data_IF_770653847393
#
_entry.id   IF_770653847393
#
_cell.length_a   1.000
_cell.length_b   1.000
_cell.length_c   1.000
_cell.angle_alpha   90.00
_cell.angle_beta   90.00
_cell.angle_gamma   90.00
#
_symmetry.space_group_name_H-M   'P 1'
#
loop_
_entity.id
_entity.type
_entity.pdbx_description
1 polymer ?
#
# COMPACT_ATOMS: atom_id res chain seq x y z
N UNK A 1 1.11 43.02 0.69
CA UNK A 1 1.08 41.87 -0.03
C UNK A 1 2.14 42.44 -0.59
N UNK A 2 3.33 41.46 -0.89
CA UNK A 2 4.45 41.19 -1.68
C UNK A 2 4.15 40.63 -2.67
N UNK A 3 4.92 41.28 -4.10
CA UNK A 3 5.33 40.37 -5.31
C UNK A 3 6.50 39.74 -4.95
N UNK A 4 6.92 38.56 -5.06
CA UNK A 4 8.32 37.69 -5.15
C UNK A 4 7.73 36.67 -6.68
N UNK A 5 8.49 36.61 -7.58
CA UNK A 5 8.47 36.31 -8.81
C UNK A 5 7.26 36.31 -9.22
N UNK A 6 7.01 37.75 -9.40
CA UNK A 6 5.58 37.40 -10.56
C UNK A 6 3.95 37.16 -9.51
N UNK A 7 4.29 36.60 -8.59
CA UNK A 7 2.98 36.02 -8.01
C UNK A 7 3.15 37.61 -6.91
N UNK A 8 1.71 37.39 -6.31
CA UNK A 8 1.03 38.30 -5.14
C UNK A 8 0.95 37.41 -4.18
N UNK A 9 1.44 37.71 -2.75
CA UNK A 9 1.60 37.26 -1.64
C UNK A 9 1.05 38.12 -0.59
N UNK A 10 -0.04 37.58 0.16
CA UNK A 10 -0.24 38.09 1.11
C UNK A 10 0.37 37.87 2.68
N UNK A 11 0.98 38.78 3.08
CA UNK A 11 1.65 38.44 4.32
C UNK A 11 0.92 38.37 5.67
N UNK A 12 1.04 37.61 6.30
CA UNK A 12 0.16 37.73 7.58
C UNK A 12 1.64 38.06 8.70
N UNK A 13 1.28 39.46 9.58
CA UNK A 13 2.26 39.09 10.36
C UNK A 13 1.25 39.32 11.83
N UNK A 14 1.99 38.21 12.50
CA UNK A 14 1.27 38.16 14.12
C UNK A 14 0.74 39.48 14.94
N UNK A 15 1.60 40.66 14.83
CA UNK A 15 1.95 41.45 15.81
C UNK A 15 0.37 42.58 15.06
N UNK A 16 -0.05 42.82 14.08
CA UNK A 16 -0.88 43.60 13.88
C UNK A 16 -1.42 43.34 12.68
N UNK A 17 -1.62 42.19 12.27
CA UNK A 17 -2.45 41.03 11.17
C UNK A 17 -3.49 40.46 12.18
N UNK A 18 -4.95 40.65 11.83
CA UNK A 18 -6.05 39.88 12.01
C UNK A 18 -6.59 38.86 11.19
N UNK A 19 -6.91 37.88 11.52
CA UNK A 19 -7.65 36.58 10.50
C UNK A 19 -9.55 36.50 10.75
N UNK A 20 -9.89 35.99 10.30
CA UNK A 20 -11.84 35.29 11.03
C UNK A 20 -11.72 34.00 9.57
N UNK A 21 -12.21 33.01 10.32
CA UNK A 21 -12.49 31.88 9.71
C UNK A 21 -14.10 31.76 9.64
N UNK A 22 -14.31 31.25 8.48
CA UNK A 22 -16.02 31.36 8.49
C UNK A 22 -16.59 29.63 7.37
N UNK A 23 -17.35 29.24 7.95
CA UNK A 23 -17.77 28.34 7.11
C UNK A 23 -18.05 28.24 5.67
N UNK A 24 -17.67 27.65 4.38
CA UNK A 24 -17.89 27.96 3.03
C UNK A 24 -19.26 27.84 2.86
N UNK A 25 -20.31 27.03 3.39
CA UNK A 25 -21.30 26.16 3.35
C UNK A 25 -22.69 26.52 3.99
N UNK A 26 -22.49 27.56 5.81
CA UNK A 26 -23.27 27.77 5.91
C UNK A 26 -23.85 29.32 5.13
N UNK A 27 -24.87 28.81 4.50
CA UNK A 27 -25.70 30.31 4.21
C UNK A 27 -26.14 31.55 5.42
N UNK A 28 -26.02 30.84 6.42
CA UNK A 28 -27.58 31.72 7.14
C UNK A 28 -26.47 32.18 8.42
N UNK A 29 -25.05 31.68 8.66
CA UNK A 29 -24.19 31.68 9.87
C UNK A 29 -23.45 32.68 9.17
N UNK A 30 -23.16 33.88 9.49
CA UNK A 30 -21.90 35.01 9.65
C UNK A 30 -21.06 35.59 10.89
N UNK A 31 -21.44 33.87 11.60
CA UNK A 31 -20.37 34.21 12.39
C UNK A 31 -19.00 33.16 12.13
N UNK A 32 -18.08 34.10 12.68
CA UNK A 32 -16.52 33.16 12.69
C UNK A 32 -16.63 32.43 13.34
N UNK A 33 -16.00 30.80 12.93
CA UNK A 33 -15.84 29.78 13.90
C UNK A 33 -14.57 30.12 14.53
N UNK A 34 -13.45 30.96 13.37
CA UNK A 34 -12.15 30.93 14.59
C UNK A 34 -11.71 32.06 14.09
N UNK A 35 -11.14 32.58 15.55
CA UNK A 35 -10.89 33.99 15.11
C UNK A 35 -9.57 34.62 15.90
N UNK A 36 -8.46 35.44 15.18
CA UNK A 36 -7.10 35.47 16.02
C UNK A 36 -7.42 36.98 16.74
N UNK A 37 -7.39 37.34 17.84
CA UNK A 37 -7.43 38.52 18.70
C UNK A 37 -7.67 39.83 17.72
N UNK A 38 -8.25 40.65 17.89
CA UNK A 38 -8.30 41.86 16.92
C UNK A 38 -9.28 42.11 15.94
N UNK A 39 -9.73 40.96 15.59
CA UNK A 39 -10.95 40.74 14.50
C UNK A 39 -12.23 40.97 14.84
N UNK A 40 -12.66 42.28 14.12
CA UNK A 40 -13.95 42.92 14.64
C UNK A 40 -14.80 42.73 13.21
N UNK A 41 -16.18 42.06 13.52
CA UNK A 41 -16.87 41.53 12.59
C UNK A 41 -17.57 43.19 11.97
N UNK A 42 -17.43 43.52 10.82
CA UNK A 42 -18.61 44.81 10.25
C UNK A 42 -19.88 44.37 9.79
N UNK A 43 -21.08 44.98 9.78
CA UNK A 43 -21.86 45.00 9.06
C UNK A 43 -22.06 44.40 7.70
N UNK A 44 -21.05 45.30 7.31
CA UNK A 44 -20.98 44.92 5.58
C UNK A 44 -20.27 43.42 5.47
N UNK A 45 -19.53 43.19 6.23
CA UNK A 45 -18.12 41.78 5.74
C UNK A 45 -19.48 40.54 5.70
N UNK A 46 -20.68 40.48 6.06
CA UNK A 46 -22.09 39.53 5.63
C UNK A 46 -21.99 39.48 4.43
N UNK A 47 -22.37 40.94 4.07
CA UNK A 47 -22.56 40.98 2.25
C UNK A 47 -21.74 40.31 1.26
N UNK A 48 -20.31 40.62 2.08
CA UNK A 48 -19.02 40.01 0.99
C UNK A 48 -18.82 38.37 1.50
N UNK A 49 -19.48 38.22 2.57
CA UNK A 49 -19.22 36.76 2.72
C UNK A 49 -20.12 35.95 2.07
N UNK A 50 -21.82 36.59 2.18
CA UNK A 50 -22.40 36.02 1.18
C UNK A 50 -22.00 36.09 -0.47
N UNK A 51 -22.05 36.62 -0.68
CA UNK A 51 -21.46 37.10 -2.08
C UNK A 51 -20.00 35.81 -2.23
N UNK A 52 -19.22 35.67 -1.66
CA UNK A 52 -18.05 34.88 -1.62
C UNK A 52 -18.80 33.40 -1.74
N UNK A 53 -19.66 32.99 -0.41
CA UNK A 53 -19.90 31.76 -0.62
C UNK A 53 -20.97 31.10 -1.73
N UNK A 54 -21.98 32.39 -2.51
CA UNK A 54 -22.43 32.21 -3.41
C UNK A 54 -21.28 32.00 -5.13
N UNK A 55 -20.64 32.60 -4.79
CA UNK A 55 -19.21 32.54 -6.20
C UNK A 55 -18.90 31.28 -5.73
N UNK A 56 -18.41 31.26 -5.03
CA UNK A 56 -17.98 29.49 -4.63
C UNK A 56 -18.77 28.14 -4.42
N UNK A 57 -20.25 28.30 -4.42
CA UNK A 57 -20.88 27.16 -4.96
C UNK A 57 -20.91 27.18 -6.50
N UNK A 58 -20.93 28.54 -7.34
CA UNK A 58 -21.11 28.64 -8.46
C UNK A 58 -19.59 28.56 -9.41
N UNK A 59 -18.67 28.44 -8.85
CA UNK A 59 -17.34 28.38 -9.62
C UNK A 59 -17.16 27.15 -9.41
N UNK A 60 -16.72 26.91 -10.79
CA UNK A 60 -15.88 25.13 -11.00
C UNK A 60 -14.23 25.78 -10.57
N UNK A 61 -13.89 26.92 -10.16
CA UNK A 61 -12.90 27.31 -9.71
C UNK A 61 -12.47 27.56 -8.81
N UNK A 62 -11.87 26.69 -8.13
CA UNK A 62 -10.56 26.41 -7.20
C UNK A 62 -9.88 25.20 -7.82
N UNK A 63 -8.63 25.62 -8.00
CA UNK A 63 -7.88 24.26 -8.55
C UNK A 63 -7.24 23.53 -6.94
N UNK A 64 -8.20 22.73 -7.45
CA UNK A 64 -8.31 21.64 -6.17
C UNK A 64 -7.17 20.49 -6.78
N UNK A 65 -6.19 20.25 -5.90
CA UNK A 65 -4.94 20.16 -6.28
C UNK A 65 -5.30 18.59 -6.47
N UNK A 66 -4.70 17.82 -7.92
CA UNK A 66 -4.85 16.96 -8.36
C UNK A 66 -4.55 15.79 -7.18
N UNK A 67 -5.91 15.35 -6.78
CA UNK A 67 -5.56 14.16 -6.04
C UNK A 67 -4.74 12.60 -6.56
N UNK A 68 -4.27 12.18 -6.60
CA UNK A 68 -3.43 10.71 -6.77
C UNK A 68 -4.31 9.36 -6.12
N UNK A 69 -4.02 8.77 -6.84
CA UNK A 69 -4.73 7.12 -6.85
C UNK A 69 -2.90 6.80 -6.35
N UNK A 70 -3.32 5.54 -4.87
CA UNK A 70 -2.29 4.97 -5.04
C UNK A 70 -1.47 4.48 -6.34
N UNK A 71 -2.29 4.02 -7.16
CA UNK A 71 -1.21 3.07 -7.98
C UNK A 71 -0.26 4.56 -8.94
N UNK A 72 -0.70 5.56 -8.76
CA UNK A 72 -0.25 5.93 -9.51
C UNK A 72 1.43 6.68 -8.63
N UNK A 73 1.37 6.39 -7.64
CA UNK A 73 2.61 6.66 -6.94
C UNK A 73 3.86 6.00 -7.60
N UNK A 74 4.27 6.78 -8.57
CA UNK A 74 5.23 6.22 -9.12
C UNK A 74 7.12 6.29 -8.78
N UNK A 75 7.59 7.72 -7.83
CA UNK A 75 8.42 8.27 -7.08
C UNK A 75 8.30 8.39 -5.77
N UNK A 76 9.49 8.18 -5.23
CA UNK A 76 9.46 9.46 -3.82
C UNK A 76 9.31 10.36 -3.54
N UNK A 77 8.71 11.07 -3.17
CA UNK A 77 7.76 12.52 -3.28
C UNK A 77 7.01 12.81 -2.24
N UNK A 78 6.14 13.57 -2.89
CA UNK A 78 5.19 14.47 -2.18
C UNK A 78 3.60 14.10 -2.81
N UNK A 79 3.03 13.62 -2.92
CA UNK A 79 1.72 13.21 -2.77
C UNK A 79 0.25 13.80 -2.57
N UNK A 80 -0.58 14.18 -3.07
CA UNK A 80 -2.49 14.40 -2.26
C UNK A 80 -2.91 13.29 -2.87
N UNK A 81 -3.42 12.58 -1.70
CA UNK A 81 -4.27 11.67 -1.60
C UNK A 81 -5.48 11.98 -1.31
N UNK A 82 -6.56 11.08 -1.87
CA UNK A 82 -7.79 10.94 -1.17
C UNK A 82 -8.11 9.36 -0.73
N UNK A 83 -8.01 9.25 0.66
CA UNK A 83 -7.83 7.69 1.02
C UNK A 83 -9.19 7.63 2.11
N UNK A 84 -9.50 6.53 2.24
CA UNK A 84 -9.95 6.00 3.51
C UNK A 84 -9.41 5.40 4.38
N UNK A 85 -9.76 5.71 5.77
CA UNK A 85 -8.94 5.39 6.78
C UNK A 85 -9.08 4.10 7.94
N UNK A 86 -8.62 2.90 7.90
CA UNK A 86 -9.34 2.04 7.90
C UNK A 86 -9.00 1.67 9.17
N UNK A 87 -7.86 2.02 10.15
CA UNK A 87 -7.70 1.99 11.12
C UNK A 87 -6.07 2.63 11.52
N UNK A 88 -6.47 2.94 13.08
CA UNK A 88 -5.36 3.61 13.79
C UNK A 88 -4.89 3.02 15.01
N UNK A 89 -3.24 3.30 15.41
CA UNK A 89 -2.71 2.35 16.01
C UNK A 89 -1.12 3.18 16.26
N UNK A 90 -0.67 2.48 17.41
CA UNK A 90 0.35 3.05 17.67
C UNK A 90 1.27 1.90 17.42
N UNK A 91 3.01 2.61 16.77
CA UNK A 91 3.91 1.64 16.36
C UNK A 91 4.17 1.27 18.38
N UNK A 92 5.77 0.29 17.71
CA UNK A 92 6.44 -0.26 18.60
C UNK A 92 7.66 1.23 19.30
N UNK A 93 7.56 2.44 18.38
CA UNK A 93 8.77 3.26 18.12
C UNK A 93 7.84 4.71 19.31
N UNK A 94 6.33 3.89 19.54
CA UNK A 94 5.87 5.13 20.53
C UNK A 94 5.02 6.20 19.58
N UNK A 95 5.49 6.09 17.57
CA UNK A 95 4.87 6.84 16.79
C UNK A 95 2.93 6.13 16.63
N UNK A 96 2.60 7.74 15.93
CA UNK A 96 1.14 7.01 15.45
C UNK A 96 1.11 6.75 14.03
N UNK A 97 0.37 5.43 13.58
CA UNK A 97 0.13 5.07 12.21
C UNK A 97 -1.20 4.74 12.46
N UNK A 98 -1.97 5.13 10.89
CA UNK A 98 -2.83 5.35 10.11
C UNK A 98 -2.61 4.19 8.62
N UNK A 99 -4.04 3.07 8.54
CA UNK A 99 -3.74 2.19 7.67
C UNK A 99 -4.82 2.95 6.43
N UNK A 100 -4.09 3.49 5.23
CA UNK A 100 -5.20 4.15 4.59
C UNK A 100 -5.44 3.25 3.04
N UNK A 101 -6.26 3.55 2.44
CA UNK A 101 -6.57 2.75 0.97
C UNK A 101 -7.39 3.77 0.53
N UNK A 102 -6.94 3.29 -1.24
CA UNK A 102 -7.91 3.83 -2.15
C UNK A 102 -8.61 3.05 -2.60
N UNK A 103 -8.50 1.75 -3.06
CA UNK A 103 -8.83 0.37 -3.51
C UNK A 103 -7.89 0.13 -4.94
N UNK A 104 -6.66 1.25 -4.91
CA UNK A 104 -5.74 0.93 -6.57
C UNK A 104 -4.71 -0.11 -5.53
N UNK A 105 -3.82 -0.72 -6.11
CA UNK A 105 -2.66 -1.28 -6.39
C UNK A 105 -1.12 -0.40 -6.44
N UNK A 106 -0.63 -0.29 -5.61
CA UNK A 106 0.61 0.47 -5.58
C UNK A 106 1.85 0.00 -6.65
N UNK A 107 2.18 0.87 -7.62
CA UNK A 107 3.18 -0.16 -8.41
C UNK A 107 4.73 -1.10 -7.63
N UNK A 108 4.88 -1.99 -8.10
CA UNK A 108 5.83 -2.82 -7.24
C UNK A 108 7.14 -2.75 -7.44
N UNK A 109 7.69 -2.35 -6.58
CA UNK A 109 9.39 -1.73 -6.34
C UNK A 109 10.11 -2.71 -6.53
N UNK A 110 11.51 -2.52 -6.66
CA UNK A 110 12.40 -3.50 -6.98
C UNK A 110 12.75 -3.73 -5.61
N UNK A 111 13.89 -4.59 -5.40
CA UNK A 111 14.22 -5.55 -4.37
C UNK A 111 15.93 -5.24 -4.60
N UNK A 112 16.53 -4.30 -3.71
CA UNK A 112 18.36 -4.71 -3.80
C UNK A 112 18.82 -5.10 -2.65
N UNK A 113 17.98 -6.13 -1.69
CA UNK A 113 18.37 -6.92 -1.00
C UNK A 113 19.08 -8.26 -1.61
N UNK A 114 20.12 -9.16 -1.54
CA UNK A 114 20.47 -10.17 -1.76
C UNK A 114 19.91 -11.03 -1.48
N UNK A 115 19.76 -12.42 -2.08
CA UNK A 115 19.04 -13.46 -1.39
C UNK A 115 19.66 -14.36 -0.38
N UNK A 116 21.10 -14.06 -0.39
CA UNK A 116 22.06 -14.33 0.80
C UNK A 116 22.14 -13.64 1.95
N UNK A 117 21.09 -12.80 2.00
CA UNK A 117 21.30 -11.74 3.29
C UNK A 117 19.63 -12.33 4.14
N UNK A 118 18.95 -13.01 3.50
CA UNK A 118 17.71 -13.31 4.01
C UNK A 118 17.56 -14.23 5.32
N UNK A 119 18.43 -14.87 5.23
CA UNK A 119 19.26 -16.06 6.81
C UNK A 119 19.33 -15.21 7.49
N UNK A 120 20.11 -14.08 8.34
CA UNK A 120 20.22 -13.76 9.27
C UNK A 120 19.45 -12.20 9.20
N UNK A 121 19.11 -11.73 7.64
CA UNK A 121 18.50 -10.35 7.75
C UNK A 121 17.31 -10.33 7.15
N UNK A 122 15.86 -11.47 7.40
CA UNK A 122 14.69 -11.55 6.50
C UNK A 122 14.27 -9.84 5.99
N UNK A 123 13.85 -10.12 4.66
CA UNK A 123 12.98 -9.04 4.41
C UNK A 123 11.69 -9.11 5.30
N UNK A 124 11.67 -7.84 5.89
CA UNK A 124 10.36 -7.59 6.60
C UNK A 124 8.98 -8.04 6.12
N UNK A 125 7.99 -8.62 6.92
CA UNK A 125 6.86 -8.65 5.77
C UNK A 125 5.58 -7.56 6.39
N UNK A 126 5.77 -7.04 7.19
CA UNK A 126 5.72 -5.68 7.28
C UNK A 126 6.48 -4.39 7.47
N UNK A 127 6.04 -3.61 7.22
CA UNK A 127 7.37 -2.14 7.57
C UNK A 127 6.98 -1.93 8.80
N UNK A 128 6.21 -1.83 9.17
CA UNK A 128 6.05 -2.13 10.95
C UNK A 128 4.65 -3.07 11.40
N UNK A 129 4.98 -3.74 12.89
CA UNK A 129 3.87 -4.62 13.32
C UNK A 129 2.53 -4.31 13.18
N UNK A 130 1.98 -5.17 12.49
CA UNK A 130 0.41 -5.31 11.74
C UNK A 130 -0.40 -5.40 13.36
N UNK A 131 -1.75 -4.67 13.54
CA UNK A 131 -3.01 -5.04 14.50
C UNK A 131 -2.60 -6.34 15.56
N UNK A 132 -2.26 -6.21 16.63
CA UNK A 132 -1.82 -7.42 17.48
C UNK A 132 -3.42 -8.50 17.33
N UNK A 133 -4.37 -7.74 16.88
CA UNK A 133 -5.58 -8.41 17.11
C UNK A 133 -6.18 -8.73 15.33
N UNK A 134 -6.34 -10.31 15.03
CA UNK A 134 -6.78 -10.29 13.94
C UNK A 134 -7.97 -10.23 13.53
N UNK A 135 -8.96 -9.58 14.67
CA UNK A 135 -10.58 -9.15 14.29
C UNK A 135 -9.92 -8.09 13.34
N UNK A 136 -9.20 -7.15 13.87
CA UNK A 136 -8.59 -5.88 13.20
C UNK A 136 -8.32 -6.15 11.70
N UNK A 137 -7.65 -6.98 11.43
CA UNK A 137 -7.36 -7.27 9.77
C UNK A 137 -8.74 -8.22 9.22
N UNK A 138 -9.53 -8.70 9.55
CA UNK A 138 -10.86 -9.03 9.42
C UNK A 138 -11.41 -7.98 8.34
N UNK A 139 -11.34 -6.70 9.28
CA UNK A 139 -12.16 -5.20 8.87
C UNK A 139 -11.58 -4.87 7.55
N UNK A 140 -10.67 -5.12 7.43
CA UNK A 140 -9.58 -4.63 6.10
C UNK A 140 -10.38 -4.88 4.96
N UNK A 141 -10.36 -4.28 3.53
CA UNK A 141 -9.97 -4.70 2.69
C UNK A 141 -9.57 -5.71 2.09
N UNK A 142 -9.90 -6.62 1.00
CA UNK A 142 -9.17 -7.72 1.10
C UNK A 142 -8.43 -7.62 -0.85
N UNK A 143 -8.75 -6.39 -1.21
CA UNK A 143 -8.37 -5.82 -2.80
C UNK A 143 -7.81 -4.42 -2.50
N UNK A 144 -6.69 -3.98 -3.35
CA UNK A 144 -6.24 -2.70 -3.14
C UNK A 144 -5.13 -2.59 -1.93
N UNK A 145 -3.93 -1.47 -2.59
CA UNK A 145 -3.20 -1.69 -0.90
C UNK A 145 -3.55 -0.99 0.32
N UNK A 146 -3.09 -1.46 0.67
CA UNK A 146 -3.52 -0.81 2.18
C UNK A 146 -1.99 0.01 2.76
N UNK A 147 -1.70 1.02 2.23
CA UNK A 147 -0.82 2.00 2.91
C UNK A 147 -0.70 2.45 3.91
N UNK A 148 0.71 2.38 4.53
CA UNK A 148 0.88 2.59 6.09
C UNK A 148 1.15 4.37 6.10
N UNK A 149 0.41 5.24 7.11
CA UNK A 149 0.55 6.70 6.55
C UNK A 149 1.74 6.81 8.90
N UNK A 150 2.78 6.91 8.80
CA UNK A 150 3.44 7.14 10.05
C UNK A 150 3.10 8.97 9.87
N UNK A 151 2.66 9.19 11.37
CA UNK A 151 2.77 10.81 11.45
C UNK A 151 3.80 11.09 12.16
N UNK A 152 4.67 11.81 12.11
CA UNK A 152 5.47 12.40 12.32
C UNK A 152 5.68 14.07 12.80
N UNK A 153 4.87 13.96 13.83
CA UNK A 153 3.73 15.58 14.12
C UNK A 153 3.94 15.34 15.17
N UNK A 154 4.02 16.72 15.86
CA UNK A 154 3.75 17.01 17.61
C UNK A 154 2.23 17.08 17.80
N UNK A 155 1.92 17.21 17.10
CA UNK A 155 0.28 17.73 17.02
C UNK A 155 -0.83 16.69 16.87
N UNK A 156 -0.18 15.23 16.97
CA UNK A 156 -1.33 14.29 16.98
C UNK A 156 -2.65 14.52 17.79
N UNK A 157 -2.90 14.74 19.09
CA UNK A 157 -3.73 14.45 19.73
C UNK A 157 -4.86 15.25 19.16
N UNK A 158 -4.80 16.40 18.08
CA UNK A 158 -5.40 17.15 17.44
C UNK A 158 -5.89 16.30 16.17
N UNK A 159 -4.81 16.06 15.24
CA UNK A 159 -5.21 14.92 14.18
C UNK A 159 -6.08 13.98 14.80
N UNK A 160 -5.63 13.37 15.76
CA UNK A 160 -6.71 11.92 15.85
C UNK A 160 -8.28 12.52 16.03
N UNK A 161 -8.30 13.61 16.73
CA UNK A 161 -9.91 13.88 16.92
C UNK A 161 -10.79 13.96 15.64
N UNK A 162 -9.62 14.45 14.69
CA UNK A 162 -10.05 14.50 12.97
C UNK A 162 -10.37 13.64 12.01
N UNK A 163 -9.45 12.68 12.65
CA UNK A 163 -9.15 11.35 11.87
C UNK A 163 -10.25 9.75 12.22
N UNK A 164 -11.25 9.61 11.62
CA UNK A 164 -12.12 9.10 11.99
C UNK A 164 -12.03 7.70 11.41
N UNK A 165 -12.00 6.33 11.78
CA UNK A 165 -12.17 5.36 10.93
C UNK A 165 -12.94 5.15 10.44
N UNK A 166 -13.17 4.45 9.27
CA UNK A 166 -13.73 4.23 7.74
C UNK A 166 -13.99 5.24 6.94
N UNK A 167 -13.89 6.36 7.43
CA UNK A 167 -14.02 7.82 6.50
C UNK A 167 -12.84 7.62 5.82
N UNK A 168 -13.11 9.11 4.77
CA UNK A 168 -12.59 9.50 3.85
C UNK A 168 -12.01 10.65 3.88
N UNK A 169 -10.75 10.72 3.70
CA UNK A 169 -10.16 12.06 4.15
C UNK A 169 -9.07 12.46 2.85
N UNK A 170 -9.15 13.59 2.46
CA UNK A 170 -8.59 14.21 1.32
C UNK A 170 -6.93 14.61 2.43
N UNK A 171 -5.88 13.62 2.23
CA UNK A 171 -4.51 14.14 2.85
C UNK A 171 -3.44 15.08 1.09
N UNK A 172 -3.23 15.92 1.84
CA UNK A 172 -2.51 17.10 1.53
C UNK A 172 -0.78 16.62 1.66
N UNK A 173 0.27 16.84 0.64
CA UNK A 173 1.74 16.65 1.06
C UNK A 173 2.14 15.61 1.63
N UNK A 174 1.62 14.25 1.61
CA UNK A 174 2.23 13.39 1.95
C UNK A 174 3.76 12.96 1.64
N UNK A 175 4.59 12.34 1.98
CA UNK A 175 6.00 12.05 1.64
C UNK A 175 5.65 10.18 1.41
N UNK A 176 5.67 10.16 0.35
CA UNK A 176 5.76 8.74 -0.18
C UNK A 176 7.21 7.87 -0.20
N UNK A 177 7.73 7.00 0.70
CA UNK A 177 8.84 6.58 0.22
C UNK A 177 8.83 5.17 0.42
N UNK A 178 10.06 4.67 0.29
CA UNK A 178 10.09 3.11 -0.02
C UNK A 178 11.11 2.68 1.45
N UNK A 179 10.45 1.42 1.85
CA UNK A 179 11.57 0.57 2.66
C UNK A 179 11.28 -0.81 2.57
N UNK A 180 12.54 -1.29 1.98
CA UNK A 180 12.76 -3.11 1.64
C UNK A 180 11.98 -3.29 0.87
N UNK A 181 11.46 -2.45 -0.62
CA UNK A 181 10.36 -3.00 -1.24
C UNK A 181 8.93 -2.42 -0.95
N UNK A 182 8.81 -1.77 0.09
CA UNK A 182 7.55 -1.68 0.73
C UNK A 182 7.22 0.00 0.84
N UNK A 183 6.04 0.48 0.08
CA UNK A 183 6.10 1.82 0.08
C UNK A 183 4.93 1.72 1.90
N UNK A 184 5.63 3.28 2.24
CA UNK A 184 4.99 3.50 3.26
C UNK A 184 4.75 5.08 2.97
N UNK A 185 3.83 5.91 3.51
CA UNK A 185 3.22 6.97 3.81
C UNK A 185 4.28 7.84 5.26
N UNK A 186 4.57 9.27 4.68
CA UNK A 186 4.91 9.95 5.61
C UNK A 186 4.02 10.84 6.13
N UNK A 187 3.43 11.53 7.15
CA UNK A 187 2.78 12.91 7.37
C UNK A 187 3.32 13.53 8.70
N UNK A 188 3.67 15.11 7.50
CA UNK A 188 4.67 15.58 8.26
C UNK A 188 4.07 16.85 8.57
N UNK A 189 4.84 17.77 9.23
CA UNK A 189 4.26 19.48 9.73
C UNK A 189 3.67 20.11 8.63
N UNK A 190 4.32 20.05 7.52
CA UNK A 190 3.37 20.60 6.06
C UNK A 190 2.78 20.22 5.32
N UNK A 191 2.40 18.69 5.80
CA UNK A 191 1.26 17.50 5.24
C UNK A 191 -0.13 18.51 6.01
N UNK A 192 -1.01 18.18 5.15
CA UNK A 192 -2.52 18.58 5.73
C UNK A 192 -3.70 17.51 5.27
N UNK A 193 -4.62 17.61 6.62
CA UNK A 193 -5.84 16.91 6.40
C UNK A 193 -6.96 17.54 5.63
N UNK A 194 -7.75 17.08 5.34
CA UNK A 194 -9.37 17.52 4.85
C UNK A 194 -10.07 16.91 5.12
N UNK A 195 -10.98 16.70 6.23
CA UNK A 195 -12.15 15.74 6.11
C UNK A 195 -13.51 16.10 4.70
N UNK A 196 -13.75 15.33 4.35
CA UNK A 196 -14.45 15.03 3.05
C UNK A 196 -16.02 14.29 3.19
N UNK A 197 -16.97 15.32 2.85
CA UNK A 197 -18.21 15.09 3.02
C UNK A 197 -18.68 13.73 1.94
N UNK A 198 -19.71 12.81 2.72
CA UNK A 198 -19.54 11.48 1.88
C UNK A 198 -20.42 11.43 0.95
N UNK A 199 -20.67 12.65 0.43
CA UNK A 199 -21.54 13.14 -1.32
C UNK A 199 -20.22 13.47 -2.22
N UNK A 200 -19.08 13.32 -1.87
CA UNK A 200 -17.62 13.81 -3.02
C UNK A 200 -18.00 13.07 -4.18
N UNK A 201 -17.69 12.85 -5.54
CA UNK A 201 -17.75 12.41 -6.20
C UNK A 201 -16.63 11.47 -6.78
N UNK A 202 -15.21 12.06 -6.17
CA UNK A 202 -14.34 11.12 -5.94
C UNK A 202 -14.08 10.49 -5.07
N UNK A 203 -15.02 10.23 -4.02
CA UNK A 203 -15.42 8.54 -3.11
C UNK A 203 -16.32 7.82 -4.10
N UNK A 204 -16.94 8.60 -4.50
CA UNK A 204 -18.58 8.09 -5.56
C UNK A 204 -17.25 6.86 -6.51
N UNK A 205 -16.75 7.52 -7.14
CA UNK A 205 -15.93 6.72 -8.41
C UNK A 205 -14.84 5.42 -7.65
N UNK A 206 -13.60 5.67 -6.42
CA UNK A 206 -13.24 4.85 -5.90
C UNK A 206 -14.14 3.83 -5.09
N UNK A 207 -15.16 3.99 -4.59
CA UNK A 207 -15.75 2.93 -4.13
C UNK A 207 -16.56 2.08 -5.17
N UNK A 208 -17.08 2.66 -6.02
CA UNK A 208 -17.44 1.91 -7.43
C UNK A 208 -16.41 0.60 -7.98
N UNK A 209 -14.99 1.80 -7.92
CA UNK A 209 -13.69 0.66 -8.55
C UNK A 209 -13.59 -0.32 -7.50
N UNK A 210 -13.49 -0.38 -6.10
CA UNK A 210 -13.32 -1.44 -5.26
C UNK A 210 -14.29 -2.38 -5.13
N UNK A 211 -15.63 -2.02 -5.15
CA UNK A 211 -17.12 -2.76 -5.06
C UNK A 211 -16.99 -3.75 -6.48
N UNK A 212 -16.52 -3.17 -7.63
CA UNK A 212 -16.39 -3.82 -9.39
C UNK A 212 -15.04 -5.32 -9.05
N UNK A 213 -13.76 -4.78 -8.30
CA UNK A 213 -12.84 -5.63 -8.36
C UNK A 213 -13.17 -6.49 -7.29
N UNK A 214 -14.20 -6.30 -5.98
CA UNK A 214 -14.03 -7.13 -4.43
C UNK A 214 -15.14 -8.81 -5.70
N UNK A 215 -15.96 -8.16 -6.73
CA UNK A 215 -16.71 -9.22 -7.36
C UNK A 215 -16.21 -9.63 -7.99
N UNK A 216 -15.39 -9.21 -9.49
CA UNK A 216 -14.79 -9.76 -10.12
C UNK A 216 -13.48 -10.78 -10.28
N UNK A 217 -13.97 -11.86 -10.68
CA UNK A 217 -12.61 -12.83 -10.65
C UNK A 217 -11.57 -12.41 -11.10
N UNK A 218 -11.28 -11.82 -12.27
CA UNK A 218 -10.24 -11.43 -12.84
C UNK A 218 -9.50 -10.43 -12.22
N UNK A 219 -10.36 -9.06 -11.69
CA UNK A 219 -10.32 -8.41 -11.16
C UNK A 219 -9.24 -8.04 -9.95
N UNK A 220 -9.59 -9.41 -9.14
CA UNK A 220 -8.68 -9.70 -8.18
C UNK A 220 -7.06 -9.57 -8.22
N UNK A 221 -6.64 -10.01 -9.39
CA UNK A 221 -5.20 -10.09 -10.03
C UNK A 221 -4.54 -8.48 -9.56
N UNK A 222 -3.33 -8.73 -9.10
CA UNK A 222 -2.80 -7.14 -9.32
C UNK A 222 -2.67 -6.23 -10.88
N UNK A 223 -3.07 -5.18 -10.29
CA UNK A 223 -3.10 -4.33 -12.03
C UNK A 223 -1.87 -4.45 -12.72
N UNK A 224 -0.56 -4.73 -12.01
CA UNK A 224 0.35 -4.64 -13.21
C UNK A 224 0.98 -6.20 -13.07
N UNK A 225 0.43 -6.79 -12.57
CA UNK A 225 0.18 -7.99 -13.79
C UNK A 225 0.03 -8.47 -14.97
N UNK A 226 -0.76 -7.43 -15.70
CA UNK A 226 -1.21 -7.30 -16.98
C UNK A 226 -0.02 -7.43 -17.96
N UNK A 227 -0.32 -7.93 -19.16
CA UNK A 227 -1.93 -8.70 -19.73
C UNK A 227 -2.04 -10.16 -19.14
N UNK A 228 -0.99 -10.59 -18.33
CA UNK A 228 -1.15 -11.66 -17.90
C UNK A 228 0.24 -11.95 -17.33
N UNK A 229 -0.12 -12.80 -16.02
CA UNK A 229 1.26 -12.85 -14.92
C UNK A 229 2.37 -14.07 -15.85
N UNK A 230 3.01 -14.24 -15.73
CA UNK A 230 4.13 -14.81 -16.48
C UNK A 230 4.37 -15.90 -15.99
N UNK A 231 4.65 -17.35 -17.41
CA UNK A 231 4.32 -18.69 -17.37
C UNK A 231 5.64 -19.38 -16.32
N UNK A 232 6.47 -18.83 -15.93
CA UNK A 232 7.60 -19.41 -14.62
C UNK A 232 6.84 -20.88 -14.31
N UNK A 233 5.81 -20.36 -13.51
CA UNK A 233 5.11 -21.57 -12.55
C UNK A 233 3.45 -21.79 -14.04
N UNK A 234 2.97 -23.12 -13.27
CA UNK A 234 1.94 -23.31 -13.83
C UNK A 234 1.04 -24.31 -12.84
N UNK A 235 -0.33 -23.70 -12.85
CA UNK A 235 -0.94 -24.02 -11.45
C UNK A 235 -1.80 -24.85 -11.99
N UNK A 236 -2.42 -25.93 -11.19
CA UNK A 236 -3.79 -27.07 -11.18
C UNK A 236 -4.32 -26.67 -10.73
N UNK A 237 -4.99 -25.46 -9.93
CA UNK A 237 -6.23 -25.75 -9.18
C UNK A 237 -7.18 -24.94 -9.87
N UNK A 238 -8.60 -25.15 -9.70
CA UNK A 238 -9.79 -25.08 -10.06
C UNK A 238 -10.72 -23.44 -9.20
N UNK A 239 -9.70 -22.94 -8.32
CA UNK A 239 -10.10 -21.87 -7.27
C UNK A 239 -9.99 -20.68 -8.09
N UNK A 240 -10.81 -19.39 -7.64
CA UNK A 240 -10.86 -18.19 -8.08
C UNK A 240 -9.74 -17.69 -7.33
N UNK A 241 -9.60 -16.48 -8.02
CA UNK A 241 -8.19 -15.60 -8.17
C UNK A 241 -8.71 -14.90 -6.69
N UNK A 242 -7.69 -15.34 -5.34
CA UNK A 242 -7.81 -13.96 -3.95
C UNK A 242 -6.35 -13.20 -3.81
N UNK A 243 -6.29 -12.42 -3.31
CA UNK A 243 -5.54 -12.12 -2.44
C UNK A 243 -4.60 -12.73 -1.48
N UNK A 244 -3.50 -12.23 -1.24
CA UNK A 244 -2.51 -12.33 0.19
C UNK A 244 -3.54 -12.13 1.32
N UNK A 245 -4.15 -10.89 1.00
CA UNK A 245 -5.39 -10.55 2.56
C UNK A 245 -6.47 -11.22 2.52
N UNK A 246 -6.78 -11.86 1.58
CA UNK A 246 -7.89 -13.00 1.74
C UNK A 246 -7.23 -14.38 2.20
N UNK A 247 -6.11 -15.06 1.83
CA UNK A 247 -5.40 -15.63 2.70
C UNK A 247 -5.16 -15.51 4.28
N UNK A 248 -4.60 -14.05 4.31
CA UNK A 248 -4.67 -13.95 5.96
C UNK A 248 -5.90 -13.74 6.40
N UNK A 249 -6.85 -13.43 5.83
CA UNK A 249 -7.99 -13.16 6.63
C UNK A 249 -8.94 -14.37 6.70
N UNK A 250 -8.70 -15.69 5.88
CA UNK A 250 -9.77 -16.23 5.91
C UNK A 250 -9.35 -17.48 7.44
N UNK A 251 -10.49 -17.23 8.25
CA UNK A 251 -10.78 -17.74 8.98
C UNK A 251 -11.32 -19.54 9.26
N UNK A 252 -11.41 -19.99 7.97
CA UNK A 252 -11.98 -21.24 7.54
C UNK A 252 -10.98 -22.92 7.64
N UNK A 253 -10.90 -23.41 8.93
CA UNK A 253 -9.36 -24.19 8.95
C UNK A 253 -8.51 -25.08 8.17
N UNK A 254 -9.12 -25.28 6.64
CA UNK A 254 -8.35 -25.18 5.19
C UNK A 254 -9.06 -24.78 3.91
N UNK A 255 -8.33 -24.15 3.45
CA UNK A 255 -9.23 -23.15 2.50
C UNK A 255 -7.76 -23.30 1.06
N UNK A 256 -8.15 -23.36 -0.36
CA UNK A 256 -7.61 -23.20 -1.22
C UNK A 256 -7.69 -22.28 -1.96
N UNK A 257 -6.96 -21.29 -2.58
CA UNK A 257 -6.49 -20.38 -2.78
C UNK A 257 -5.64 -19.92 -4.67
N UNK A 258 -5.99 -19.42 -5.22
CA UNK A 258 -5.31 -19.08 -6.42
C UNK A 258 -5.00 -17.69 -6.30
N UNK A 259 -3.73 -17.25 -6.27
CA UNK A 259 -2.83 -16.05 -6.19
C UNK A 259 -2.01 -15.28 -7.14
N UNK A 260 -1.95 -14.23 -7.96
CA UNK A 260 -1.19 -13.59 -8.41
C UNK A 260 -0.20 -13.24 -7.40
N UNK A 261 1.20 -13.81 -7.55
CA UNK A 261 1.96 -12.92 -6.77
C UNK A 261 3.58 -12.62 -7.47
N UNK A 262 4.43 -12.31 -5.92
CA UNK A 262 5.95 -12.25 -6.34
C UNK A 262 6.49 -12.92 -5.59
N UNK A 263 7.99 -13.53 -6.01
CA UNK A 263 8.68 -14.40 -4.79
C UNK A 263 9.84 -13.45 -4.85
N UNK A 264 9.67 -12.95 -3.22
CA UNK A 264 10.44 -11.30 -2.93
C UNK A 264 11.63 -12.46 -2.29
N UNK A 265 11.97 -13.42 -1.71
CA UNK A 265 12.73 -13.93 -0.87
C UNK A 265 12.70 -15.56 -0.86
N UNK A 266 13.23 -16.20 -0.63
CA UNK A 266 13.89 -17.53 0.11
C UNK A 266 14.66 -18.31 0.95
N UNK A 267 14.30 -19.31 1.64
CA UNK A 267 15.27 -19.66 2.52
C UNK A 267 15.20 -21.09 2.86
N UNK A 268 16.24 -22.01 2.38
CA UNK A 268 17.50 -21.70 2.36
C UNK A 268 17.71 -20.73 0.87
N UNK A 269 18.95 -20.06 0.80
CA UNK A 269 18.86 -19.39 -0.67
C UNK A 269 19.87 -20.44 -1.46
N UNK A 270 20.15 -21.42 -1.29
CA UNK A 270 21.28 -22.48 -2.12
C UNK A 270 20.40 -23.60 -2.41
N UNK A 271 20.09 -24.01 -3.55
CA UNK A 271 19.28 -24.68 -3.59
C UNK A 271 19.99 -26.10 -3.43
N UNK A 272 21.15 -26.25 -3.30
CA UNK A 272 21.69 -27.43 -2.32
C UNK A 272 21.35 -27.93 -1.41
N UNK A 273 20.81 -26.52 -0.30
CA UNK A 273 20.63 -27.01 0.76
C UNK A 273 18.85 -26.64 0.85
N UNK A 274 18.14 -26.77 -0.15
CA UNK A 274 16.47 -26.84 -0.39
C UNK A 274 16.07 -28.49 0.20
N UNK A 275 16.86 -29.38 -0.17
CA UNK A 275 16.65 -30.77 1.06
C UNK A 275 17.48 -30.89 2.12
N UNK A 276 16.54 -31.41 3.28
CA UNK A 276 17.56 -31.77 4.46
C UNK A 276 17.89 -33.33 4.25
N UNK A 277 18.49 -33.64 5.24
CA UNK A 277 19.46 -34.82 5.60
C UNK A 277 18.90 -36.16 5.22
N UNK A 278 17.65 -36.21 5.57
CA UNK A 278 16.42 -36.96 4.87
C UNK A 278 16.03 -37.07 3.88
N UNK A 279 16.53 -36.20 2.68
CA UNK A 279 16.26 -35.97 1.44
C UNK A 279 15.00 -35.10 1.39
N UNK A 280 14.62 -34.83 2.09
CA UNK A 280 13.22 -33.99 2.06
C UNK A 280 12.93 -32.68 1.80
N UNK A 281 12.03 -31.43 0.63
CA UNK A 281 12.43 -30.72 0.84
C UNK A 281 12.17 -29.65 1.97
N UNK A 282 12.31 -28.81 2.34
CA UNK A 282 12.39 -27.20 3.08
C UNK A 282 12.21 -26.18 3.09
N UNK A 283 11.59 -25.37 1.90
CA UNK A 283 12.25 -24.32 1.66
C UNK A 283 11.42 -23.21 2.57
N UNK A 284 11.42 -22.24 2.46
CA UNK A 284 10.16 -21.63 3.00
C UNK A 284 10.56 -20.03 1.84
N UNK A 285 9.36 -19.84 1.36
CA UNK A 285 9.32 -18.26 0.39
C UNK A 285 8.75 -17.09 1.23
N UNK A 286 8.92 -16.15 1.07
CA UNK A 286 8.48 -14.89 0.64
C UNK A 286 7.94 -14.54 -0.45
N UNK A 287 6.62 -14.70 -0.30
CA UNK A 287 5.74 -14.33 -1.01
C UNK A 287 5.13 -12.81 -0.82
N UNK A 288 4.74 -11.87 -1.93
CA UNK A 288 3.80 -10.71 -1.90
C UNK A 288 3.03 -10.65 -3.41
N UNK A 289 1.88 -9.90 -2.71
CA UNK A 289 1.32 -9.04 -3.95
C UNK A 289 0.95 -7.55 -3.43
N UNK A 290 0.03 -6.64 -3.99
CA UNK A 290 -0.34 -5.55 -3.23
C UNK A 290 -0.62 -5.10 -2.42
N UNK A 291 -1.66 -6.51 -1.38
CA UNK A 291 -2.18 -6.29 -0.52
C UNK A 291 -1.41 -6.62 0.96
N UNK A 292 -0.51 -7.71 0.89
CA UNK A 292 0.47 -8.25 1.57
C UNK A 292 1.58 -8.68 1.43
N UNK A 293 2.43 -9.41 2.44
CA UNK A 293 3.71 -10.16 1.87
C UNK A 293 3.42 -11.22 3.41
N UNK A 294 3.39 -12.38 2.74
CA UNK A 294 3.53 -13.52 3.91
C UNK A 294 4.17 -14.82 3.52
N UNK A 295 5.05 -15.69 4.60
CA UNK A 295 5.56 -16.82 4.31
C UNK A 295 5.16 -17.94 3.89
N UNK A 296 5.25 -18.78 2.51
CA UNK A 296 4.68 -19.96 2.57
C UNK A 296 5.83 -21.35 2.38
N UNK A 297 5.11 -21.79 2.78
CA UNK A 297 6.39 -23.45 2.65
C UNK A 297 5.99 -24.39 1.64
N UNK A 298 7.25 -24.70 0.73
CA UNK A 298 7.05 -25.59 -0.05
C UNK A 298 7.84 -27.12 0.72
N UNK A 299 7.57 -28.08 1.11
CA UNK A 299 7.66 -28.90 2.09
C UNK A 299 7.23 -30.30 1.70
N UNK A 300 8.05 -31.44 1.72
CA UNK A 300 8.13 -32.60 1.46
C UNK A 300 7.42 -33.24 -0.02
N UNK A 301 6.05 -33.84 -0.09
CA UNK A 301 5.37 -33.73 -1.50
C UNK A 301 5.41 -32.61 -1.93
N UNK A 302 4.52 -31.55 -1.52
CA UNK A 302 4.61 -29.80 -2.21
C UNK A 302 5.80 -29.59 -2.87
N UNK A 303 7.31 -29.85 -2.40
CA UNK A 303 8.30 -29.35 -2.68
C UNK A 303 8.79 -30.24 -3.87
N UNK A 304 8.67 -31.29 -3.78
CA UNK A 304 9.00 -32.36 -4.85
C UNK A 304 8.02 -32.30 -6.26
N UNK A 305 6.78 -31.72 -6.58
CA UNK A 305 5.89 -31.33 -7.12
C UNK A 305 6.56 -29.81 -7.62
N UNK A 306 6.56 -28.81 -6.70
CA UNK A 306 7.10 -27.39 -7.13
C UNK A 306 8.09 -27.47 -7.78
N UNK A 307 9.39 -28.05 -7.10
CA UNK A 307 10.26 -28.22 -8.27
C UNK A 307 10.45 -29.20 -9.54
N UNK A 308 9.26 -29.82 -9.94
CA UNK A 308 9.40 -30.77 -11.02
C UNK A 308 10.47 -32.02 -11.25
N UNK A 309 11.41 -32.39 -10.78
CA UNK A 309 12.27 -32.83 -10.72
C UNK A 309 13.83 -32.29 -11.37
N UNK A 310 13.38 -30.66 -11.48
CA UNK A 310 14.30 -30.00 -12.28
C UNK A 310 15.64 -30.79 -11.72
N UNK A 311 16.88 -30.81 -12.79
CA UNK A 311 18.44 -30.56 -12.34
C UNK A 311 18.82 -29.39 -11.06
N UNK A 312 19.93 -29.80 -10.19
CA UNK A 312 20.50 -28.47 -9.51
C UNK A 312 20.37 -27.13 -10.08
N UNK A 313 21.43 -27.15 -11.47
CA UNK A 313 21.15 -26.02 -12.37
C UNK A 313 20.12 -25.52 -12.93
N UNK A 314 19.25 -26.71 -13.37
CA UNK A 314 18.21 -26.39 -14.10
C UNK A 314 17.12 -25.20 -12.73
N UNK A 315 17.42 -25.81 -11.56
CA UNK A 315 16.42 -25.55 -10.43
C UNK A 315 16.92 -23.60 -9.98
N UNK A 316 17.98 -23.52 -10.13
CA UNK A 316 19.02 -22.07 -9.78
C UNK A 316 18.46 -21.17 -10.71
N UNK A 317 18.59 -21.53 -12.02
CA UNK A 317 18.48 -20.79 -13.06
C UNK A 317 16.65 -20.10 -13.29
N UNK A 318 15.76 -21.30 -12.84
CA UNK A 318 14.41 -21.09 -12.36
C UNK A 318 13.86 -20.15 -11.19
N UNK A 319 15.44 -20.50 -9.92
CA UNK A 319 14.80 -19.77 -9.13
C UNK A 319 15.79 -18.60 -8.89
N UNK A 320 16.08 -18.13 -10.32
CA UNK A 320 16.74 -16.79 -10.32
C UNK A 320 15.89 -16.29 -11.36
N UNK A 321 15.15 -16.73 -12.76
CA UNK A 321 14.10 -15.87 -12.68
C UNK A 321 12.80 -15.48 -12.01
N UNK A 322 12.37 -16.51 -11.07
CA UNK A 322 11.83 -16.43 -10.05
C UNK A 322 11.69 -14.73 -9.06
N UNK A 323 13.26 -14.98 -8.62
CA UNK A 323 13.79 -13.95 -7.76
C UNK A 323 13.54 -12.56 -8.68
N UNK A 324 13.65 -12.87 -10.08
CA UNK A 324 14.12 -11.41 -10.70
C UNK A 324 15.14 -11.26 -10.60
N UNK A 325 16.11 -12.00 -10.39
CA UNK A 325 17.54 -11.57 -10.46
C UNK A 325 18.63 -11.96 -12.28
N UNK A 326 18.81 -10.64 -12.46
CA UNK A 326 19.13 -9.92 -13.64
C UNK A 326 20.15 -11.01 -14.11
N UNK A 327 20.12 -11.98 -15.34
CA UNK A 327 20.82 -12.52 -15.57
C UNK A 327 21.88 -12.28 -16.48
N UNK A 328 23.31 -12.53 -15.70
CA UNK A 328 24.58 -12.54 -16.62
C UNK A 328 25.33 -12.78 -17.79
N UNK A 329 24.48 -12.35 -18.91
CA UNK A 329 24.31 -12.66 -19.93
C UNK A 329 25.18 -12.12 -21.30
N UNK A 330 25.94 -11.42 -20.46
CA UNK A 330 27.57 -10.60 -21.18
C UNK A 330 28.65 -11.16 -20.44
N UNK A 331 29.54 -11.50 -21.40
CA UNK A 331 30.48 -12.41 -21.47
C UNK A 331 31.19 -11.65 -20.08
N UNK A 332 31.73 -12.32 -19.26
CA UNK A 332 33.09 -12.31 -18.32
C UNK A 332 32.62 -10.87 -17.09
N UNK A 333 31.65 -10.21 -16.84
CA UNK A 333 31.63 -9.19 -16.52
C UNK A 333 30.74 -10.14 -14.45
N UNK A 334 31.31 -9.93 -13.73
CA UNK A 334 31.17 -9.96 -12.86
C UNK A 334 29.74 -9.68 -11.98
N UNK A 335 29.04 -10.48 -11.13
CA UNK A 335 27.24 -10.10 -11.30
C UNK A 335 27.51 -8.23 -10.38
N UNK A 336 27.43 -7.55 -11.18
CA UNK A 336 27.34 -6.13 -10.67
C UNK A 336 26.71 -5.82 -9.21
N UNK A 337 27.52 -5.54 -8.48
CA UNK A 337 26.89 -5.40 -7.12
C UNK A 337 26.30 -4.55 -6.93
N UNK A 338 25.08 -4.55 -6.33
CA UNK A 338 23.49 -3.44 -6.15
C UNK A 338 23.13 -3.68 -6.96
N UNK A 339 22.91 -4.88 -8.22
CA UNK A 339 21.82 -4.59 -9.20
C UNK A 339 20.43 -5.18 -8.20
N UNK A 340 19.32 -4.00 -8.82
CA UNK A 340 18.21 -4.20 -8.37
C UNK A 340 17.39 -5.41 -8.85
N UNK A 341 16.76 -6.23 -8.11
CA UNK A 341 15.59 -7.78 -8.56
C UNK A 341 14.53 -7.15 -8.79
N UNK A 342 13.81 -7.44 -9.67
CA UNK A 342 12.85 -7.22 -9.84
C UNK A 342 11.37 -8.37 -10.28
N UNK A 343 11.36 -9.36 -9.34
CA UNK A 343 10.53 -10.15 -9.77
C UNK A 343 8.86 -10.41 -10.23
N UNK A 344 9.01 -11.15 -11.35
CA UNK A 344 7.76 -11.45 -11.98
C UNK A 344 6.98 -11.76 -11.35
N UNK A 345 5.19 -11.49 -12.04
CA UNK A 345 4.06 -11.71 -11.14
C UNK A 345 4.11 -13.18 -11.74
N UNK A 346 3.64 -14.35 -11.27
CA UNK A 346 3.02 -15.56 -11.41
C UNK A 346 1.85 -15.70 -10.32
N UNK A 347 1.65 -16.81 -11.00
CA UNK A 347 0.34 -17.94 -10.38
C UNK A 347 1.14 -18.57 -9.35
N UNK A 348 0.09 -18.81 -8.44
CA UNK A 348 0.63 -19.43 -7.50
C UNK A 348 -0.95 -20.11 -6.64
N UNK A 349 -0.87 -21.36 -6.64
CA UNK A 349 -2.09 -21.84 -5.53
C UNK A 349 -1.13 -22.27 -3.84
N UNK A 350 -1.93 -21.79 -3.40
CA UNK A 350 -1.51 -21.45 -1.62
C UNK A 350 -3.19 -22.38 -0.81
N UNK A 351 -2.62 -22.80 0.28
CA UNK A 351 -3.01 -23.67 1.01
C UNK A 351 -3.47 -23.15 2.65
N UNK A 352 -4.13 -22.73 2.95
CA UNK A 352 -4.11 -22.19 4.10
C UNK A 352 -4.59 -23.00 5.61
N UNK A 353 -4.08 -23.19 6.85
CA UNK A 353 -4.35 -23.57 7.53
C UNK A 353 -4.50 -22.53 8.67
N UNK A 354 -6.11 -21.90 9.21
CA UNK A 354 -6.03 -21.13 10.06
C UNK A 354 -5.34 -21.45 11.42
N UNK A 355 -5.13 -22.26 12.06
CA UNK A 355 -4.74 -22.78 13.45
C UNK A 355 -3.40 -22.94 13.40
N UNK A 356 -2.75 -23.30 12.71
CA UNK A 356 -1.32 -23.18 13.06
C UNK A 356 -0.86 -21.89 12.28
N UNK A 357 -1.43 -21.11 11.69
CA UNK A 357 -1.22 -19.81 10.74
C UNK A 357 0.26 -20.50 9.80
N UNK A 358 0.04 -21.59 9.42
CA UNK A 358 1.22 -22.14 8.02
C UNK A 358 0.14 -21.95 6.84
N UNK A 359 0.85 -21.49 5.59
CA UNK A 359 0.58 -21.45 4.73
C UNK A 359 1.25 -22.60 3.22
N UNK A 360 0.77 -23.45 2.66
CA UNK A 360 1.94 -24.02 1.97
C UNK A 360 1.28 -23.49 0.48
N UNK A 361 2.44 -24.13 -0.41
CA UNK A 361 2.62 -23.60 -2.17
C UNK A 361 2.25 -25.43 -2.40
N UNK A 362 0.44 -25.48 -2.98
CA UNK A 362 0.40 -26.82 -3.38
C UNK A 362 -0.10 -26.43 -4.91
N UNK A 363 -0.10 -27.75 -5.76
CA UNK A 363 -1.40 -27.65 -7.63
C UNK A 363 -0.21 -26.65 -8.08
N UNK A 364 1.26 -26.21 -7.84
CA UNK A 364 1.87 -25.11 -8.56
C UNK A 364 3.18 -25.66 -8.98
N UNK A 365 3.82 -26.12 -9.93
CA UNK A 365 5.09 -26.42 -10.74
C UNK A 365 5.78 -25.44 -11.16
N UNK A 366 7.32 -25.01 -11.20
CA UNK A 366 7.85 -24.52 -12.06
C UNK A 366 8.21 -25.10 -13.69
N UNK A 367 7.98 -24.54 -14.92
CA UNK A 367 7.72 -24.66 -16.01
C UNK A 367 9.71 -24.62 -16.45
N UNK A 368 10.26 -25.93 -17.03
CA UNK A 368 11.37 -26.04 -17.05
C UNK A 368 11.70 -25.28 -18.52
#
# INVERSE_FOLDING_TARGET
MRIYEGDVYAIFNKRFSSFALYDGKDVENFQPYQVLLRYEARKHDAMIIAGLRKWLASSHVIDEPNFSLLKEINEVGLVNLVCKVLHICKTTDDKWMAFIWDGTDVPPISIYKKPEDEEHNPLPLHFKPLPSSGDVLHTFPTVGTILRLIFDVECMPYILQLLKVRQWFKLFCVECKVHEGLWYGVFTSYSKIQDIPNVDILILERQSNYDCRSLGNLDRMPSWSFPWPSKITEVNCNAPFATLMDVLTCQKVRKKFRCVIRFVAVIPWRVEDFRSSDGVYRVKFTLEDPTARIHAYSYAEDGEKFFNGLSTGGLKRKLNELLGIPNSDDDGQEEIEGSARNPPWVQCCLKSHSIKRRRWIFDTKLVG
#
